data_IF_319006331088
#
_entry.id   IF_319006331088
#
_cell.length_a   1.000
_cell.length_b   1.000
_cell.length_c   1.000
_cell.angle_alpha   90.00
_cell.angle_beta   90.00
_cell.angle_gamma   90.00
#
_symmetry.space_group_name_H-M   'P 1'
#
loop_
_entity.id
_entity.type
_entity.pdbx_description
1 polymer ?
#
# COMPACT_ATOMS: atom_id res chain seq x y z
N UNK A 1 3.61 -21.53 -23.50
CA UNK A 1 4.72 -21.95 -22.52
C UNK A 1 4.53 -20.66 -20.95
N UNK A 2 4.26 -20.65 -20.44
CA UNK A 2 5.27 -19.66 -18.94
C UNK A 2 6.39 -20.05 -18.37
N UNK A 3 6.89 -19.33 -18.09
CA UNK A 3 8.18 -19.23 -17.70
C UNK A 3 9.02 -18.38 -16.82
N UNK A 4 9.44 -18.57 -15.51
CA UNK A 4 10.18 -17.34 -15.33
C UNK A 4 10.94 -16.98 -15.89
N UNK A 5 11.55 -15.55 -15.56
CA UNK A 5 12.63 -14.94 -16.90
C UNK A 5 14.40 -15.50 -16.63
N UNK A 6 14.69 -15.47 -18.25
CA UNK A 6 15.92 -16.37 -18.01
C UNK A 6 16.41 -14.83 -18.93
N UNK A 7 17.93 -14.84 -19.28
CA UNK A 7 18.90 -13.70 -19.66
C UNK A 7 18.13 -13.70 -21.35
N UNK A 8 18.14 -15.21 -21.89
CA UNK A 8 17.39 -14.91 -23.39
C UNK A 8 16.46 -14.19 -23.45
N UNK A 9 15.56 -13.63 -22.45
CA UNK A 9 14.12 -13.01 -22.51
C UNK A 9 14.64 -11.46 -22.31
N UNK A 10 16.10 -10.77 -22.40
CA UNK A 10 16.23 -9.34 -21.94
C UNK A 10 15.32 -8.69 -23.17
N UNK A 11 15.66 -9.14 -24.32
CA UNK A 11 15.45 -8.53 -25.64
C UNK A 11 13.64 -8.50 -25.77
N UNK A 12 12.57 -9.89 -25.35
CA UNK A 12 11.79 -9.55 -25.65
C UNK A 12 11.20 -8.88 -23.93
N UNK A 13 11.21 -8.62 -23.06
CA UNK A 13 10.92 -7.81 -21.89
C UNK A 13 11.46 -6.08 -22.59
N UNK A 14 12.51 -6.13 -22.96
CA UNK A 14 12.69 -4.75 -23.44
C UNK A 14 11.63 -4.36 -24.51
N UNK A 15 11.13 -5.16 -25.18
CA UNK A 15 10.44 -4.41 -26.27
C UNK A 15 9.20 -4.71 -25.91
N UNK A 16 8.70 -5.29 -25.19
CA UNK A 16 6.98 -5.16 -24.28
C UNK A 16 7.12 -4.42 -23.18
N UNK A 17 8.37 -3.78 -22.62
CA UNK A 17 7.98 -2.93 -20.84
C UNK A 17 7.58 -1.94 -22.11
N UNK A 18 7.82 -1.39 -22.82
CA UNK A 18 7.15 -0.24 -24.11
C UNK A 18 5.85 -0.11 -23.81
N UNK A 19 5.55 -1.06 -23.94
CA UNK A 19 3.94 -1.17 -24.26
C UNK A 19 3.23 -2.17 -22.90
N UNK A 20 4.20 -2.01 -21.47
CA UNK A 20 3.51 -2.49 -20.56
C UNK A 20 2.33 -1.22 -19.60
N UNK A 21 1.81 -2.08 -19.11
CA UNK A 21 0.50 -1.19 -18.37
C UNK A 21 1.17 -1.11 -17.06
N UNK A 22 1.41 -0.25 -16.51
CA UNK A 22 1.62 -0.29 -14.97
C UNK A 22 0.40 -0.22 -13.98
N UNK A 23 0.98 -1.10 -12.97
CA UNK A 23 -0.38 -1.59 -11.83
C UNK A 23 -0.10 -1.85 -10.84
N UNK A 24 0.45 0.04 -10.47
CA UNK A 24 1.25 0.21 -8.90
C UNK A 24 1.12 2.18 -9.58
N UNK A 25 0.50 2.79 -9.28
CA UNK A 25 0.85 3.81 -9.45
C UNK A 25 1.82 4.73 -8.73
N UNK A 26 2.06 4.67 -7.45
CA UNK A 26 2.27 5.53 -6.46
C UNK A 26 4.21 4.69 -6.71
N UNK A 27 4.74 3.36 -6.97
CA UNK A 27 6.19 2.85 -7.74
C UNK A 27 5.99 3.40 -8.64
N UNK A 28 5.03 3.42 -9.86
CA UNK A 28 5.52 4.20 -11.47
C UNK A 28 5.84 5.25 -11.06
N UNK A 29 5.20 6.01 -10.54
CA UNK A 29 5.06 7.76 -10.51
C UNK A 29 6.66 8.07 -9.34
N UNK A 30 6.99 7.10 -8.99
CA UNK A 30 7.94 7.68 -7.53
C UNK A 30 9.42 7.15 -8.60
N UNK A 31 9.51 6.08 -8.29
CA UNK A 31 10.29 5.46 -9.00
C UNK A 31 10.19 4.30 -10.01
N UNK A 32 10.87 4.90 -10.99
CA UNK A 32 10.55 4.36 -12.78
C UNK A 32 11.52 3.23 -12.42
N UNK A 33 10.62 1.72 -12.63
CA UNK A 33 11.23 0.61 -12.44
C UNK A 33 11.95 0.62 -14.11
N UNK A 34 13.04 0.47 -14.34
CA UNK A 34 13.37 -0.26 -15.91
C UNK A 34 13.41 -1.37 -15.43
N UNK A 35 12.31 -1.99 -16.32
CA UNK A 35 11.69 -3.30 -16.48
C UNK A 35 12.68 -4.56 -16.74
N UNK A 36 13.88 -3.90 -17.23
CA UNK A 36 15.16 -4.98 -17.71
C UNK A 36 16.03 -5.45 -16.64
N UNK A 37 16.16 -4.09 -15.81
CA UNK A 37 17.11 -4.01 -14.63
C UNK A 37 16.16 -4.80 -13.22
N UNK A 38 15.12 -4.94 -13.41
CA UNK A 38 14.15 -4.99 -12.82
C UNK A 38 13.90 -6.51 -12.90
N UNK A 39 13.88 -7.23 -14.09
CA UNK A 39 13.98 -8.59 -14.49
C UNK A 39 15.47 -9.19 -14.14
N UNK A 40 16.53 -8.88 -14.53
CA UNK A 40 17.64 -9.42 -14.25
C UNK A 40 18.19 -8.95 -12.40
N UNK A 41 16.86 -8.33 -12.09
CA UNK A 41 17.90 -8.64 -10.15
C UNK A 41 16.66 -9.68 -9.87
N UNK A 42 15.95 -10.75 -10.67
CA UNK A 42 15.22 -12.04 -10.37
C UNK A 42 16.41 -13.25 -10.62
N UNK A 43 17.61 -12.89 -11.30
CA UNK A 43 18.26 -13.46 -11.72
C UNK A 43 19.49 -13.35 -10.64
N UNK A 44 20.19 -12.46 -9.98
CA UNK A 44 20.77 -11.56 -9.06
C UNK A 44 20.21 -11.16 -8.30
N UNK A 45 19.93 -11.56 -6.57
CA UNK A 45 19.20 -10.73 -5.59
C UNK A 45 20.06 -9.49 -5.04
N UNK A 46 20.26 -9.06 -5.68
CA UNK A 46 20.71 -7.94 -5.28
C UNK A 46 19.74 -6.76 -4.37
N UNK A 47 19.74 -7.13 -2.77
CA UNK A 47 18.43 -6.69 -2.66
C UNK A 47 16.92 -6.86 -1.54
N UNK A 48 16.72 -6.50 -0.68
CA UNK A 48 15.19 -7.03 -0.16
C UNK A 48 14.26 -6.55 -0.71
N UNK A 49 14.07 -6.59 -1.97
CA UNK A 49 13.17 -6.89 -2.82
C UNK A 49 13.01 -7.71 -3.71
N UNK A 50 11.91 -8.36 -3.81
CA UNK A 50 12.08 -9.74 -4.36
C UNK A 50 10.67 -9.49 -5.25
N UNK A 51 11.62 -8.97 -6.56
CA UNK A 51 10.43 -8.88 -7.89
C UNK A 51 10.68 -9.99 -8.55
N UNK A 52 9.60 -11.13 -9.12
CA UNK A 52 9.59 -12.17 -9.72
C UNK A 52 9.10 -11.43 -11.25
N UNK A 53 9.75 -11.90 -12.16
CA UNK A 53 9.43 -11.76 -14.09
C UNK A 53 9.35 -13.44 -14.63
N UNK A 54 8.14 -13.44 -15.23
CA UNK A 54 6.71 -14.21 -15.46
C UNK A 54 6.77 -14.53 -16.94
N UNK A 55 7.25 -15.02 -18.08
CA UNK A 55 7.10 -14.79 -19.18
C UNK A 55 5.83 -15.65 -19.79
N UNK A 56 5.04 -15.33 -20.71
CA UNK A 56 4.08 -15.69 -21.73
C UNK A 56 5.09 -15.90 -23.04
N UNK A 57 5.20 -17.32 -23.69
CA UNK A 57 5.79 -17.23 -25.31
C UNK A 57 5.01 -18.60 -25.40
N UNK A 58 4.14 -18.10 -26.15
CA UNK A 58 3.36 -19.47 -27.81
C UNK A 58 3.84 -19.32 -29.03
N UNK A 59 4.44 -20.20 -29.34
CA UNK A 59 4.85 -20.87 -30.51
C UNK A 59 3.18 -21.09 -31.46
N UNK A 60 3.03 -20.20 -32.72
CA UNK A 60 1.51 -20.74 -33.18
C UNK A 60 0.80 -19.65 -34.01
N UNK A 61 0.00 -19.77 -34.32
CA UNK A 61 -1.01 -18.46 -35.35
C UNK A 61 -1.75 -17.85 -33.75
N UNK A 62 -2.26 -18.29 -32.63
CA UNK A 62 -2.95 -17.82 -31.60
C UNK A 62 -2.62 -16.16 -31.05
N UNK A 63 -4.18 -15.47 -30.79
CA UNK A 63 -3.73 -14.55 -30.91
C UNK A 63 -3.04 -13.65 -29.66
N UNK A 64 -2.90 -15.29 -28.60
CA UNK A 64 -2.11 -14.63 -27.35
C UNK A 64 -0.35 -14.87 -27.71
N UNK A 65 0.55 -14.53 -28.35
CA UNK A 65 1.94 -14.71 -28.95
C UNK A 65 2.83 -14.68 -27.59
N UNK A 66 2.93 -13.29 -26.93
CA UNK A 66 3.94 -13.23 -26.06
C UNK A 66 3.87 -11.98 -25.31
N UNK A 67 3.72 -12.54 -23.91
CA UNK A 67 3.56 -11.38 -22.33
C UNK A 67 4.47 -11.63 -21.57
N UNK A 68 4.71 -10.94 -21.02
CA UNK A 68 5.64 -11.07 -19.27
C UNK A 68 4.33 -9.93 -18.08
N UNK A 69 5.11 -10.27 -16.83
CA UNK A 69 4.32 -9.93 -15.57
C UNK A 69 5.62 -9.90 -15.09
N UNK A 70 5.35 -8.75 -14.06
CA UNK A 70 6.63 -8.05 -13.12
C UNK A 70 5.22 -8.19 -11.44
N UNK A 71 5.68 -8.99 -10.70
CA UNK A 71 5.20 -8.90 -9.31
C UNK A 71 6.21 -8.86 -7.98
N UNK A 72 5.79 -8.03 -6.91
CA UNK A 72 7.10 -7.65 -6.21
C UNK A 72 5.89 -8.14 -4.38
N UNK A 73 6.93 -9.08 -4.36
CA UNK A 73 6.51 -10.09 -3.17
C UNK A 73 6.81 -8.60 -1.65
N UNK A 74 5.54 -8.47 -1.00
CA UNK A 74 5.76 -7.47 0.09
C UNK A 74 6.64 -8.15 1.58
N UNK A 75 7.42 -7.94 2.14
CA UNK A 75 8.15 -8.70 3.32
C UNK A 75 7.13 -8.88 4.37
N UNK A 76 6.96 -9.86 4.67
CA UNK A 76 6.09 -11.04 6.11
C UNK A 76 5.16 -10.92 5.68
N UNK A 77 4.15 -11.15 4.86
CA UNK A 77 2.58 -11.24 5.20
C UNK A 77 2.01 -12.09 4.32
N UNK A 78 2.97 -12.60 3.09
CA UNK A 78 2.10 -13.40 2.19
C UNK A 78 1.49 -12.77 0.73
N UNK A 79 1.89 -11.13 0.92
CA UNK A 79 1.21 -10.34 0.65
C UNK A 79 2.14 -9.97 -1.28
N UNK A 80 1.52 -9.67 -2.23
CA UNK A 80 2.62 -9.59 -3.55
C UNK A 80 1.46 -8.19 -4.03
N UNK A 81 2.18 -7.25 -4.87
CA UNK A 81 1.63 -6.26 -6.03
C UNK A 81 2.33 -6.25 -7.12
N UNK A 82 1.44 -6.28 -8.05
CA UNK A 82 1.27 -6.57 -9.53
C UNK A 82 1.86 -4.99 -9.88
N UNK A 83 3.35 -5.16 -10.69
CA UNK A 83 4.03 -3.85 -11.12
C UNK A 83 3.17 -3.55 -12.52
N UNK A 84 3.55 -4.44 -13.12
CA UNK A 84 3.52 -4.37 -14.30
C UNK A 84 3.05 -5.78 -15.27
N UNK A 85 2.21 -5.53 -16.50
CA UNK A 85 1.62 -6.48 -17.02
C UNK A 85 1.89 -5.79 -18.46
N UNK A 86 2.52 -6.63 -19.19
CA UNK A 86 2.53 -6.49 -20.95
C UNK A 86 1.85 -7.65 -21.77
N UNK A 87 1.60 -6.97 -23.32
CA UNK A 87 1.05 -5.95 -23.67
C UNK A 87 -0.06 -5.65 -22.82
N UNK A 88 -0.19 -4.05 -23.19
CA UNK A 88 -1.09 -3.59 -22.86
C UNK A 88 -2.37 -3.58 -23.76
N UNK A 89 -3.38 -3.79 -23.06
CA UNK A 89 -4.55 -3.58 -24.04
C UNK A 89 -5.05 -3.21 -24.81
N UNK A 90 -4.65 -1.83 -24.76
CA UNK A 90 -4.84 -1.01 -25.78
C UNK A 90 -3.92 -1.10 -26.93
N UNK A 91 -2.99 -1.74 -26.80
CA UNK A 91 -2.01 -2.23 -27.98
C UNK A 91 -2.13 -3.21 -28.87
N UNK A 92 -2.12 -3.26 -30.27
CA UNK A 92 -2.62 -4.09 -30.95
C UNK A 92 -2.10 -5.52 -30.66
N UNK A 93 -1.48 -5.71 -29.87
CA UNK A 93 -0.96 -7.01 -29.37
C UNK A 93 -1.03 -7.64 -28.13
N UNK A 94 -1.98 -6.60 -27.08
CA UNK A 94 -2.72 -6.91 -26.22
C UNK A 94 -4.09 -7.62 -26.24
N UNK A 95 -4.14 -8.84 -25.59
CA UNK A 95 -5.04 -8.93 -25.84
C UNK A 95 -5.71 -9.69 -24.02
N UNK A 96 -6.88 -10.02 -23.70
CA UNK A 96 -6.76 -10.07 -22.49
C UNK A 96 -6.67 -11.75 -22.20
N UNK A 97 -6.80 -12.84 -22.79
CA UNK A 97 -6.67 -14.04 -22.64
C UNK A 97 -4.68 -13.84 -22.05
N UNK A 98 -4.21 -13.09 -22.70
CA UNK A 98 -2.69 -13.53 -22.33
C UNK A 98 -2.79 -13.10 -20.38
N UNK A 99 -3.67 -11.70 -20.13
CA UNK A 99 -3.18 -11.21 -18.70
C UNK A 99 -4.04 -12.50 -18.27
N UNK A 100 -5.19 -13.36 -18.57
CA UNK A 100 -5.78 -14.03 -17.64
C UNK A 100 -4.59 -15.46 -17.41
N UNK A 101 -3.62 -15.71 -18.59
CA UNK A 101 -3.07 -16.97 -18.57
C UNK A 101 -2.09 -16.87 -17.15
N UNK A 102 -1.08 -15.18 -17.93
CA UNK A 102 -0.06 -14.71 -16.37
C UNK A 102 -0.41 -14.76 -15.09
N UNK A 103 -1.32 -14.18 -14.71
CA UNK A 103 -2.19 -14.10 -13.60
C UNK A 103 -2.70 -15.71 -13.34
N UNK A 104 -3.24 -16.26 -13.71
CA UNK A 104 -3.60 -17.47 -13.23
C UNK A 104 -2.91 -18.32 -13.12
N UNK A 105 -1.35 -18.57 -13.99
CA UNK A 105 -0.39 -19.52 -13.50
C UNK A 105 0.37 -18.49 -12.59
N UNK A 106 0.14 -17.89 -12.61
CA UNK A 106 1.18 -16.81 -10.68
C UNK A 106 0.40 -17.35 -9.80
N UNK A 107 -0.66 -16.88 -9.57
CA UNK A 107 -1.68 -17.56 -8.80
C UNK A 107 -1.28 -18.95 -8.41
N UNK A 108 -1.76 -20.17 -9.23
CA UNK A 108 -1.19 -21.13 -9.44
C UNK A 108 0.30 -21.68 -8.55
N UNK A 109 1.21 -20.95 -9.00
CA UNK A 109 2.38 -21.33 -8.57
C UNK A 109 2.77 -20.83 -7.28
N UNK A 110 1.87 -19.57 -6.87
CA UNK A 110 2.62 -19.08 -5.48
C UNK A 110 1.24 -19.77 -4.40
N UNK A 111 0.28 -20.27 -4.86
CA UNK A 111 -0.56 -20.48 -3.80
C UNK A 111 -0.57 -20.20 -2.57
N UNK A 112 0.42 -21.37 -2.16
CA UNK A 112 0.75 -21.71 -0.62
C UNK A 112 1.24 -20.86 0.11
N UNK A 113 2.07 -19.98 -0.82
CA UNK A 113 2.74 -18.85 -0.08
C UNK A 113 2.60 -17.53 0.37
N UNK A 114 1.37 -17.44 -0.51
CA UNK A 114 0.42 -16.01 -1.16
C UNK A 114 -1.00 -16.19 -0.63
N UNK A 115 -1.67 -14.84 0.67
CA UNK A 115 -2.27 -14.77 1.16
C UNK A 115 -3.21 -13.93 -0.07
N UNK A 116 -2.43 -12.50 0.11
CA UNK A 116 -3.59 -11.22 -1.16
C UNK A 116 -2.57 -11.28 -2.23
N UNK A 117 -2.84 -10.90 -3.87
CA UNK A 117 -2.45 -10.13 -4.50
C UNK A 117 -3.23 -8.83 -4.71
N UNK A 118 -2.40 -7.76 -4.54
CA UNK A 118 -2.62 -6.10 -4.93
C UNK A 118 -2.13 -5.92 -5.69
N UNK A 119 -3.36 -4.79 -7.03
CA UNK A 119 -3.55 -3.94 -8.15
C UNK A 119 -3.67 -2.83 -8.28
N UNK A 120 -3.79 -1.67 -8.74
CA UNK A 120 -3.85 -0.83 -8.95
C UNK A 120 -3.44 -0.53 -10.36
N UNK A 121 -5.05 -0.78 -10.99
CA UNK A 121 -5.14 -0.30 -12.79
C UNK A 121 -5.79 1.05 -12.83
N UNK A 122 -5.57 1.44 -13.99
CA UNK A 122 -6.42 2.71 -14.90
C UNK A 122 -7.98 2.17 -14.48
N UNK A 123 -8.79 3.02 -14.24
CA UNK A 123 -10.07 2.67 -13.86
C UNK A 123 -10.77 2.52 -15.54
N UNK A 124 -10.23 1.92 -15.91
CA UNK A 124 -10.57 1.34 -17.29
C UNK A 124 -11.76 0.03 -17.60
N UNK A 125 -13.23 0.22 -18.02
CA UNK A 125 -13.78 -0.99 -18.10
C UNK A 125 -13.25 -2.44 -18.69
N UNK A 126 -12.36 -2.05 -19.35
CA UNK A 126 -11.70 -3.51 -20.07
C UNK A 126 -10.55 -4.19 -19.44
N UNK A 127 -9.98 -3.05 -18.81
CA UNK A 127 -8.69 -3.39 -17.82
C UNK A 127 -9.56 -3.80 -16.30
N UNK A 128 -10.15 -3.48 -15.88
CA UNK A 128 -11.02 -4.29 -14.74
C UNK A 128 -11.83 -5.16 -15.03
N UNK A 129 -12.18 -5.28 -15.71
CA UNK A 129 -13.33 -6.55 -15.58
C UNK A 129 -12.50 -7.58 -16.08
N UNK A 130 -11.04 -7.65 -16.97
CA UNK A 130 -10.23 -8.92 -17.31
C UNK A 130 -9.66 -9.14 -15.91
N UNK A 131 -9.02 -8.24 -14.94
CA UNK A 131 -8.81 -8.65 -13.55
C UNK A 131 -10.38 -9.29 -12.67
N UNK A 132 -11.01 -9.20 -13.30
CA UNK A 132 -12.38 -9.82 -12.64
C UNK A 132 -12.82 -11.30 -12.73
N UNK A 133 -12.56 -11.24 -14.45
CA UNK A 133 -12.79 -13.19 -14.99
C UNK A 133 -11.27 -13.81 -13.96
N UNK A 134 -10.37 -13.37 -13.71
CA UNK A 134 -9.45 -14.02 -12.85
C UNK A 134 -9.80 -14.17 -11.47
N UNK A 135 -10.41 -13.29 -11.16
CA UNK A 135 -11.26 -13.61 -9.53
C UNK A 135 -11.04 -11.85 -8.82
N UNK A 136 -10.03 -11.14 -9.27
CA UNK A 136 -10.31 -9.57 -8.42
C UNK A 136 -11.43 -9.05 -8.44
N UNK A 137 -10.96 -8.57 -6.73
CA UNK A 137 -12.67 -7.56 -6.85
C UNK A 137 -12.06 -6.06 -6.32
N UNK A 138 -12.39 -5.05 -7.11
CA UNK A 138 -12.16 -3.70 -6.41
C UNK A 138 -12.57 -3.38 -5.42
N UNK A 139 -12.15 -2.95 -4.47
CA UNK A 139 -12.04 -2.61 -3.24
C UNK A 139 -12.51 -0.97 -2.97
N UNK A 140 -11.75 -0.10 -3.94
CA UNK A 140 -11.61 1.11 -3.63
C UNK A 140 -11.34 1.81 -5.17
N UNK A 141 -11.61 3.00 -5.08
CA UNK A 141 -11.21 3.58 -6.36
C UNK A 141 -10.98 4.95 -5.99
N UNK A 142 -9.38 5.54 -6.18
CA UNK A 142 -8.76 6.87 -6.25
C UNK A 142 -8.64 7.84 -7.32
N UNK A 143 -9.02 9.01 -8.01
CA UNK A 143 -7.87 10.24 -8.33
C UNK A 143 -7.03 10.37 -7.94
N UNK A 144 -5.78 10.32 -8.50
CA UNK A 144 -4.84 10.69 -8.36
C UNK A 144 -4.51 12.15 -8.79
N UNK A 145 -4.16 12.92 -8.18
CA UNK A 145 -3.77 14.39 -8.63
C UNK A 145 -2.54 14.72 -8.55
N UNK A 146 -1.75 15.69 -9.27
CA UNK A 146 -0.70 15.82 -9.72
C UNK A 146 -0.49 17.50 -9.95
N UNK A 147 0.84 18.16 -9.48
CA UNK A 147 0.92 19.45 -9.22
C UNK A 147 2.15 19.29 -9.81
N UNK A 148 2.57 19.98 -10.91
CA UNK A 148 3.71 20.29 -11.62
C UNK A 148 4.24 21.32 -11.51
N UNK A 149 3.74 22.87 -11.67
CA UNK A 149 4.05 24.07 -11.15
C UNK A 149 4.09 24.44 -9.74
N UNK A 150 5.29 24.90 -9.61
CA UNK A 150 5.67 25.98 -8.33
C UNK A 150 5.58 26.96 -8.38
N UNK A 151 4.01 27.72 -8.06
CA UNK A 151 3.26 28.64 -8.25
C UNK A 151 3.61 28.87 -6.67
N UNK A 152 3.33 30.35 -6.18
CA UNK A 152 3.16 31.01 -4.94
C UNK A 152 2.20 29.74 -4.20
N UNK A 153 2.55 29.39 -3.18
CA UNK A 153 1.48 28.39 -2.19
C UNK A 153 0.68 29.51 -1.85
N UNK A 154 -1.06 29.52 -1.76
CA UNK A 154 -1.80 30.28 -0.90
C UNK A 154 -1.32 30.95 0.46
N UNK A 155 -1.71 31.83 0.61
CA UNK A 155 -0.96 32.08 2.08
C UNK A 155 -1.82 31.58 3.23
N UNK A 156 -0.81 31.29 4.27
CA UNK A 156 -1.37 30.63 5.09
C UNK A 156 -2.56 31.21 5.63
N UNK A 157 -3.57 30.22 6.28
CA UNK A 157 -5.24 30.76 6.26
C UNK A 157 -5.03 30.91 8.33
N UNK A 158 -5.14 31.90 8.75
CA UNK A 158 -5.03 31.78 10.15
C UNK A 158 -3.57 31.20 10.82
N UNK A 159 -3.71 31.19 12.12
CA UNK A 159 -3.07 30.74 13.72
C UNK A 159 -3.80 29.18 13.49
N UNK A 160 -2.80 28.12 13.29
CA UNK A 160 -3.32 26.51 13.23
C UNK A 160 -3.68 26.17 14.53
N UNK A 161 -4.46 25.72 14.99
CA UNK A 161 -5.12 24.92 15.99
C UNK A 161 -4.68 23.65 16.06
N UNK A 162 -3.64 22.87 15.64
CA UNK A 162 -2.88 22.16 15.72
C UNK A 162 -1.62 22.09 15.24
N UNK A 163 -0.70 21.13 15.74
CA UNK A 163 0.82 21.24 15.71
C UNK A 163 1.09 19.72 14.74
N UNK A 164 1.78 19.95 13.53
CA UNK A 164 2.28 18.86 12.80
C UNK A 164 3.96 18.57 13.34
N UNK A 165 3.70 17.31 14.09
CA UNK A 165 5.04 16.72 14.12
C UNK A 165 5.44 15.15 13.29
N UNK A 166 6.92 15.03 13.52
CA UNK A 166 7.04 13.81 13.65
C UNK A 166 6.62 12.74 14.32
N UNK A 167 5.75 11.50 13.16
CA UNK A 167 5.43 9.97 13.96
C UNK A 167 6.50 9.71 15.09
N UNK A 168 6.06 9.74 16.28
CA UNK A 168 6.54 9.00 17.25
C UNK A 168 6.14 7.30 17.63
N UNK A 169 7.10 6.30 18.33
CA UNK A 169 6.09 4.81 18.31
C UNK A 169 5.07 5.52 19.30
N UNK A 170 4.79 6.09 20.06
CA UNK A 170 3.17 6.27 21.09
C UNK A 170 2.35 6.67 20.01
N UNK A 171 2.49 7.10 19.19
CA UNK A 171 1.16 7.71 18.18
C UNK A 171 0.71 6.35 17.04
N UNK A 172 1.53 5.36 16.96
CA UNK A 172 2.02 4.39 16.50
C UNK A 172 -0.18 4.17 16.43
N UNK A 173 -0.57 3.51 18.09
CA UNK A 173 -2.15 2.88 18.31
C UNK A 173 -3.14 4.21 17.74
N UNK A 174 -2.43 5.64 18.10
CA UNK A 174 -3.52 6.82 17.68
C UNK A 174 -3.85 7.02 16.04
N UNK A 175 -2.94 6.28 14.85
CA UNK A 175 -2.66 6.41 13.91
C UNK A 175 -3.63 5.18 13.39
N UNK A 176 -3.56 3.84 14.16
CA UNK A 176 -4.11 2.87 13.66
C UNK A 176 -5.89 3.11 14.04
N UNK A 177 -6.28 3.84 15.13
CA UNK A 177 -7.68 4.33 15.38
C UNK A 177 -8.00 5.24 14.68
N UNK A 178 -7.42 6.47 14.03
CA UNK A 178 -7.83 7.55 13.13
C UNK A 178 -8.14 6.28 12.33
N UNK A 179 -7.21 5.46 11.31
CA UNK A 179 -7.57 4.52 10.33
C UNK A 179 -8.89 3.96 10.05
N UNK A 180 -8.72 3.40 11.00
CA UNK A 180 -9.89 2.36 11.53
C UNK A 180 -11.49 3.00 11.51
N UNK A 181 -11.22 4.40 12.36
CA UNK A 181 -12.62 5.28 12.06
C UNK A 181 -12.73 5.75 10.65
N UNK A 182 -11.59 6.01 9.80
CA UNK A 182 -11.80 7.01 8.62
C UNK A 182 -12.05 5.78 7.53
N UNK A 183 -11.52 4.78 7.38
CA UNK A 183 -11.43 3.90 6.50
C UNK A 183 -12.71 2.75 6.32
N UNK A 184 -13.61 2.56 5.18
CA UNK A 184 -14.61 1.52 5.43
C UNK A 184 -14.31 -0.06 5.90
N UNK A 185 -15.03 -0.36 6.65
CA UNK A 185 -14.69 -1.92 6.37
C UNK A 185 -14.07 -2.71 5.60
N UNK A 186 -14.85 -2.90 4.59
CA UNK A 186 -15.11 -3.17 3.01
C UNK A 186 -13.25 -3.06 2.72
N UNK A 187 -12.93 -1.86 2.85
CA UNK A 187 -11.83 -1.47 2.19
C UNK A 187 -10.76 -1.97 3.32
N UNK A 188 -10.69 -2.10 4.28
CA UNK A 188 -9.98 -2.47 5.73
C UNK A 188 -9.71 -4.03 5.73
N UNK A 189 -11.01 -4.58 5.26
CA UNK A 189 -10.63 -6.38 5.13
C UNK A 189 -10.03 -6.61 4.34
N UNK A 190 -10.16 -5.80 2.91
CA UNK A 190 -9.91 -6.21 1.74
C UNK A 190 -8.20 -6.16 1.70
N UNK A 191 -7.61 -5.07 2.51
CA UNK A 191 -5.84 -4.62 3.17
C UNK A 191 -5.54 -5.41 3.78
N UNK A 192 -6.55 -6.28 4.70
CA UNK A 192 -5.99 -6.68 5.69
C UNK A 192 -5.44 -6.38 7.26
N UNK A 193 -6.37 -5.48 7.56
CA UNK A 193 -6.61 -4.72 8.33
C UNK A 193 -7.44 -5.81 9.43
N UNK A 194 -6.92 -5.48 10.57
CA UNK A 194 -7.58 -6.51 11.26
C UNK A 194 -7.46 -5.52 13.20
N UNK A 195 -8.45 -5.72 13.52
CA UNK A 195 -8.98 -5.60 14.45
C UNK A 195 -7.63 -5.78 16.34
N UNK A 196 -6.93 -6.57 15.85
CA UNK A 196 -6.46 -7.27 16.69
C UNK A 196 -4.85 -6.37 17.27
N UNK A 197 -4.33 -6.54 18.48
CA UNK A 197 -3.43 -6.29 19.25
C UNK A 197 -2.14 -6.60 18.20
N UNK A 198 -1.27 -5.37 17.06
CA UNK A 198 -0.76 -5.86 16.27
C UNK A 198 -0.89 -5.52 14.66
N UNK A 199 -1.89 -5.57 14.38
CA UNK A 199 -2.66 -4.95 13.53
C UNK A 199 -1.93 -3.54 13.04
N UNK A 200 -1.67 -3.26 12.16
CA UNK A 200 -0.52 -1.79 11.67
C UNK A 200 -1.91 -1.64 10.22
N UNK A 201 -1.66 -0.04 10.62
CA UNK A 201 -2.24 0.43 9.20
C UNK A 201 -1.24 0.66 7.94
N UNK A 202 -1.81 -0.23 7.04
CA UNK A 202 -0.79 0.06 5.62
C UNK A 202 0.22 0.87 5.71
N UNK A 203 -0.02 2.68 6.31
CA UNK A 203 0.66 3.24 6.01
C UNK A 203 1.94 3.33 7.41
N UNK A 204 1.93 2.69 8.30
CA UNK A 204 2.92 2.15 8.91
C UNK A 204 3.41 0.95 8.64
N UNK A 205 2.54 -0.12 8.18
CA UNK A 205 3.40 -1.57 7.30
C UNK A 205 4.69 -1.54 5.83
N UNK A 206 4.36 -0.32 5.67
CA UNK A 206 5.06 0.05 4.42
C UNK A 206 6.10 0.88 4.59
N UNK A 207 6.38 1.07 5.51
CA UNK A 207 7.65 2.33 5.30
C UNK A 207 9.35 2.10 5.29
N UNK A 208 9.04 2.22 3.94
CA UNK A 208 10.74 1.96 3.73
C UNK A 208 11.65 3.10 4.31
N UNK A 209 12.06 2.39 5.18
CA UNK A 209 13.38 3.77 5.49
C UNK A 209 14.03 4.66 4.80
N UNK A 210 14.27 5.64 5.12
CA UNK A 210 14.73 7.14 4.17
C UNK A 210 14.10 7.39 3.21
N UNK A 211 12.96 7.45 2.54
CA UNK A 211 12.51 7.22 1.33
C UNK A 211 11.11 7.79 2.15
N UNK A 212 10.57 7.29 2.89
CA UNK A 212 8.93 7.72 3.43
C UNK A 212 9.65 8.49 4.70
N UNK A 213 8.76 9.71 4.71
CA UNK A 213 8.68 10.95 6.01
C UNK A 213 6.75 10.77 6.64
N UNK A 214 6.68 10.30 7.83
CA UNK A 214 5.27 10.23 8.24
C UNK A 214 5.30 11.48 9.06
N UNK A 215 3.90 12.25 9.40
CA UNK A 215 3.93 13.27 10.40
C UNK A 215 2.38 13.28 10.64
N UNK A 216 1.91 13.49 11.94
CA UNK A 216 1.12 13.50 12.94
C UNK A 216 0.63 14.79 13.12
N UNK A 217 -0.64 15.42 13.03
CA UNK A 217 -1.73 16.79 13.14
C UNK A 217 -2.12 15.98 14.51
N UNK A 218 -2.25 17.05 15.61
CA UNK A 218 -1.98 16.93 16.89
C UNK A 218 -2.55 18.25 17.55
N UNK A 219 -4.01 17.84 17.82
CA UNK A 219 -4.88 19.14 18.22
C UNK A 219 -5.75 18.76 19.85
N UNK A 220 -5.20 19.50 20.85
CA UNK A 220 -5.53 19.21 22.35
C UNK A 220 -5.12 17.47 22.73
N UNK A 221 -3.71 17.41 22.26
CA UNK A 221 -3.49 15.90 22.55
C UNK A 221 -3.58 14.79 21.82
N UNK A 222 -4.74 15.27 20.93
CA UNK A 222 -5.42 14.04 20.03
C UNK A 222 -4.38 13.65 19.01
N UNK A 223 -4.75 12.69 18.25
CA UNK A 223 -4.36 12.55 16.80
C UNK A 223 -5.22 12.56 16.02
N UNK A 224 -5.75 14.09 15.42
CA UNK A 224 -6.65 14.13 13.89
C UNK A 224 -6.37 13.87 12.64
N UNK A 225 -4.82 13.88 12.35
CA UNK A 225 -4.54 13.64 11.18
C UNK A 225 -3.20 12.97 10.73
N UNK A 226 -2.84 12.40 9.42
CA UNK A 226 -1.54 12.13 9.65
C UNK A 226 -1.37 12.31 8.34
N UNK A 227 -0.18 12.56 7.71
CA UNK A 227 0.55 12.81 6.44
C UNK A 227 1.72 12.14 6.46
N UNK A 228 1.34 11.34 5.11
CA UNK A 228 2.86 10.75 4.56
C UNK A 228 3.11 11.45 3.29
N UNK A 229 4.74 11.62 3.51
CA UNK A 229 5.52 12.13 1.98
C UNK A 229 6.45 11.31 2.15
N UNK A 230 6.17 10.23 0.47
CA UNK A 230 6.93 9.65 0.00
C UNK A 230 7.73 10.11 -0.97
N UNK A 231 8.94 10.79 -1.04
CA UNK A 231 10.16 10.57 -2.14
C UNK A 231 10.89 9.83 -3.09
N UNK A 232 10.70 10.25 -4.07
CA UNK A 232 11.00 9.26 -5.36
C UNK A 232 12.24 10.04 -6.08
N UNK A 233 12.67 9.55 -7.16
CA UNK A 233 13.45 10.17 -8.52
C UNK A 233 12.77 11.04 -8.94
N UNK A 234 11.54 10.49 -9.43
CA UNK A 234 10.43 11.54 -10.18
C UNK A 234 9.50 12.19 -9.69
N UNK A 235 9.21 12.11 -8.53
CA UNK A 235 7.85 12.27 -7.99
C UNK A 235 8.11 12.28 -6.47
N UNK A 236 7.25 13.29 -5.43
CA UNK A 236 6.67 12.72 -4.56
C UNK A 236 5.04 12.91 -4.18
N UNK A 237 4.96 11.70 -3.35
CA UNK A 237 3.90 11.02 -3.30
C UNK A 237 3.69 12.18 -1.78
N UNK A 238 2.08 12.32 -1.42
CA UNK A 238 1.68 12.85 -0.59
C UNK A 238 0.12 12.06 -0.31
N UNK A 239 0.22 10.86 0.65
CA UNK A 239 -0.52 10.97 1.51
C UNK A 239 -1.45 10.85 2.84
N UNK A 240 -2.57 11.26 2.71
CA UNK A 240 -3.68 12.56 3.79
C UNK A 240 -4.48 11.32 4.28
N UNK A 241 -4.48 11.68 5.81
CA UNK A 241 -5.34 10.75 6.30
C UNK A 241 -5.88 11.91 7.67
N UNK A 242 -6.80 11.78 7.62
CA UNK A 242 -8.05 12.76 8.47
C UNK A 242 -8.98 12.71 8.93
N UNK A 243 -9.72 12.92 9.84
CA UNK A 243 -10.99 12.58 10.00
C UNK A 243 -12.05 13.10 9.20
N UNK A 244 -12.70 12.14 8.66
CA UNK A 244 -13.48 12.37 7.28
C UNK A 244 -15.30 12.31 7.63
N UNK A 245 -15.39 12.20 8.81
CA UNK A 245 -16.92 12.41 9.17
C UNK A 245 -17.31 13.46 10.07
N UNK A 246 -16.35 14.22 10.29
CA UNK A 246 -16.16 15.73 10.38
C UNK A 246 -14.77 16.31 9.86
N UNK A 247 -15.26 16.76 8.52
CA UNK A 247 -14.02 17.19 7.65
C UNK A 247 -13.43 18.73 8.09
N UNK A 248 -12.68 18.76 8.88
CA UNK A 248 -12.19 19.94 9.39
C UNK A 248 -11.73 20.29 7.89
N UNK A 249 -11.89 21.42 7.50
CA UNK A 249 -11.07 22.02 6.12
C UNK A 249 -9.75 22.70 6.20
N UNK A 250 -10.29 23.22 7.41
CA UNK A 250 -9.07 24.30 7.95
C UNK A 250 -7.45 23.04 7.72
N UNK A 251 -7.77 21.92 8.98
CA UNK A 251 -6.85 21.16 9.13
C UNK A 251 -6.18 20.50 7.91
N UNK A 252 -7.10 20.20 7.08
CA UNK A 252 -6.88 19.60 5.76
C UNK A 252 -6.05 20.98 5.05
N UNK A 253 -6.50 21.67 4.54
CA UNK A 253 -5.57 22.97 3.86
C UNK A 253 -4.32 22.95 4.54
N UNK A 254 -4.38 23.11 6.08
CA UNK A 254 -2.73 23.50 6.50
C UNK A 254 -2.15 21.97 6.61
N UNK A 255 -2.30 21.04 6.80
CA UNK A 255 -1.61 19.92 6.40
C UNK A 255 -0.96 19.37 4.59
N UNK A 256 -2.11 20.06 3.93
CA UNK A 256 -1.54 20.07 2.12
C UNK A 256 -0.24 21.10 2.34
N UNK A 257 -0.69 22.51 2.69
CA UNK A 257 0.29 23.57 2.81
C UNK A 257 1.23 23.18 3.53
N UNK A 258 1.16 22.61 4.62
CA UNK A 258 2.60 22.41 5.37
C UNK A 258 3.41 20.88 4.85
N UNK A 259 2.45 19.72 4.43
CA UNK A 259 3.31 19.14 2.76
C UNK A 259 3.72 19.79 1.85
N UNK A 260 3.29 21.17 1.26
CA UNK A 260 4.02 21.76 0.00
C UNK A 260 5.29 22.35 0.52
N UNK A 261 5.07 22.92 1.53
CA UNK A 261 6.32 24.20 2.12
C UNK A 261 7.21 23.02 2.67
N UNK A 262 7.40 21.94 3.22
CA UNK A 262 8.51 20.51 3.24
C UNK A 262 8.91 20.48 1.92
N UNK A 263 7.95 20.32 0.94
CA UNK A 263 8.68 19.89 0.04
C UNK A 263 9.49 21.12 -0.75
N UNK A 264 8.92 22.50 -1.01
CA UNK A 264 9.64 23.19 -1.31
C UNK A 264 10.83 23.62 -0.42
N UNK A 265 11.05 23.21 0.78
CA UNK A 265 12.60 23.62 1.31
C UNK A 265 13.53 22.34 1.50
N UNK A 266 12.99 20.82 0.62
CA UNK A 266 13.78 20.51 0.57
C UNK A 266 14.55 20.99 -1.00
N UNK A 267 14.24 21.72 -1.75
CA UNK A 267 14.99 22.09 -2.50
C UNK A 267 14.17 21.15 -4.10
N UNK A 268 13.19 20.54 -3.83
CA UNK A 268 13.33 19.23 -4.88
C UNK A 268 11.84 19.90 -5.87
N UNK A 269 12.51 19.75 -6.96
CA UNK A 269 11.32 20.85 -7.55
C UNK A 269 10.77 19.47 -8.58
N UNK A 270 10.43 18.35 -8.02
CA UNK A 270 9.34 17.43 -8.86
C UNK A 270 8.09 17.40 -8.65
N UNK A 271 7.29 16.54 -9.52
CA UNK A 271 6.22 16.77 -9.61
C UNK A 271 5.76 15.81 -8.23
N UNK A 272 4.76 17.23 -7.67
CA UNK A 272 3.64 16.11 -6.51
C UNK A 272 2.39 15.83 -6.91
N UNK A 273 2.41 14.35 -6.90
CA UNK A 273 0.97 13.78 -6.38
C UNK A 273 0.40 13.20 -5.23
N UNK A 274 -0.78 13.38 -5.25
CA UNK A 274 -1.86 12.94 -3.89
C UNK A 274 -2.73 12.23 -4.37
N UNK A 275 -3.21 10.95 -4.06
CA UNK A 275 -3.87 10.19 -4.32
C UNK A 275 -5.57 10.30 -3.37
N UNK A 276 -6.12 10.98 -3.83
CA UNK A 276 -7.64 11.03 -3.37
C UNK A 276 -8.92 10.10 -3.59
N UNK A 277 -9.09 9.41 -2.60
CA UNK A 277 -10.13 8.06 -2.39
C UNK A 277 -11.07 8.86 -2.25
N UNK A 278 -12.57 7.74 -3.32
CA UNK A 278 -14.00 7.85 -3.43
C UNK A 278 -14.66 8.12 -1.95
N UNK A 279 -14.46 7.46 -1.23
CA UNK A 279 -14.77 8.05 0.20
C UNK A 279 -14.78 9.73 0.58
N UNK A 280 -13.37 10.01 0.33
CA UNK A 280 -12.55 11.12 0.49
C UNK A 280 -13.53 12.20 0.05
N UNK A 281 -14.46 13.17 1.06
CA UNK A 281 -15.08 14.17 0.01
C UNK A 281 -14.54 15.49 0.55
N UNK A 282 -14.56 16.07 -0.43
CA UNK A 282 -14.68 17.61 -0.20
C UNK A 282 -13.22 18.36 -0.53
N UNK A 283 -12.20 16.71 -0.78
CA UNK A 283 -10.75 17.40 -1.10
C UNK A 283 -10.48 18.13 -2.33
N UNK A 284 -11.17 17.82 -3.19
CA UNK A 284 -11.17 17.99 -5.03
C UNK A 284 -11.05 19.35 -4.67
N UNK A 285 -11.91 20.45 -4.10
CA UNK A 285 -12.07 21.69 -4.17
C UNK A 285 -10.29 22.23 -3.68
N UNK A 286 -9.98 21.85 -2.50
CA UNK A 286 -9.26 22.11 -1.75
C UNK A 286 -8.16 22.09 -2.38
N UNK A 287 -7.69 20.54 -3.29
CA UNK A 287 -6.39 20.47 -4.41
C UNK A 287 -6.47 21.31 -5.20
N UNK A 288 -7.59 22.18 -5.84
CA UNK A 288 -7.86 22.84 -6.93
C UNK A 288 -7.00 24.11 -6.77
N UNK A 289 -7.22 24.92 -5.65
CA UNK A 289 -7.18 25.80 -4.73
C UNK A 289 -5.22 26.21 -4.60
N UNK A 290 -4.82 24.83 -4.50
CA UNK A 290 -3.60 24.50 -4.20
C UNK A 290 -2.76 24.13 -5.70
N UNK A 291 -3.11 24.43 -7.03
CA UNK A 291 -2.88 24.49 -7.86
C UNK A 291 -2.74 22.73 -8.39
N UNK A 292 -2.77 21.77 -8.08
CA UNK A 292 -3.27 20.33 -7.90
C UNK A 292 -4.44 20.12 -9.15
N UNK A 293 -3.97 19.29 -11.17
CA UNK A 293 -5.03 18.83 -11.23
C UNK A 293 -5.40 17.37 -10.97
N UNK A 294 -6.54 17.44 -11.96
CA UNK A 294 -6.83 15.24 -11.77
C UNK A 294 -5.66 14.97 -12.91
N UNK A 295 -5.31 14.16 -12.48
CA UNK A 295 -4.42 13.67 -13.41
C UNK A 295 -4.62 12.08 -13.99
N UNK A 296 -5.03 10.62 -13.31
CA UNK A 296 -5.45 9.74 -13.81
C UNK A 296 -6.44 8.91 -12.33
N UNK A 297 -7.33 8.87 -12.99
CA UNK A 297 -8.28 7.76 -12.45
C UNK A 297 -8.06 6.72 -11.75
N UNK A 298 -8.03 5.55 -10.89
CA UNK A 298 -7.30 4.39 -10.39
C UNK A 298 -8.55 3.28 -9.75
N UNK A 299 -8.45 1.82 -10.06
CA UNK A 299 -9.16 1.16 -9.08
C UNK A 299 -8.25 0.38 -8.85
N UNK A 300 -8.19 0.06 -7.32
CA UNK A 300 -7.77 -1.12 -6.47
C UNK A 300 -8.36 -2.15 -6.44
N UNK A 301 -7.50 -3.17 -7.29
CA UNK A 301 -7.90 -4.87 -7.09
C UNK A 301 -7.50 -5.63 -5.97
N UNK A 302 -8.19 -6.29 -5.49
CA UNK A 302 -7.57 -7.21 -4.46
C UNK A 302 -8.00 -8.64 -4.96
N UNK A 303 -6.93 -9.34 -4.49
CA UNK A 303 -7.77 -11.00 -5.04
C UNK A 303 -6.93 -12.07 -3.61
N UNK A 304 -8.04 -12.44 -2.96
CA UNK A 304 -7.47 -12.78 -1.71
C UNK A 304 -7.42 -14.66 -2.39
N UNK A 305 -5.79 -15.20 -2.05
CA UNK A 305 -5.66 -16.10 -2.52
C UNK A 305 -5.94 -17.25 -1.19
N UNK A 306 -7.19 -17.97 -1.10
CA UNK A 306 -7.33 -19.30 -0.28
C UNK A 306 -6.13 -20.46 -0.02
N UNK A 307 -5.77 -20.34 1.17
CA UNK A 307 -4.76 -21.35 1.44
C UNK A 307 -5.48 -22.30 1.89
N UNK A 308 -5.61 -23.75 1.28
CA UNK A 308 -6.15 -24.69 1.99
C UNK A 308 -5.25 -25.31 3.22
N UNK A 309 -5.13 -25.10 4.17
CA UNK A 309 -4.62 -25.54 5.31
C UNK A 309 -5.65 -26.60 5.59
N UNK A 310 -4.87 -27.97 5.32
CA UNK A 310 -5.26 -29.26 5.93
C UNK A 310 -4.60 -28.84 7.17
N UNK A 311 -5.62 -28.74 8.46
CA UNK A 311 -5.36 -28.59 9.56
C UNK A 311 -5.24 -30.04 10.17
N UNK A 312 -3.92 -31.15 10.45
CA UNK A 312 -3.85 -32.20 11.00
C UNK A 312 -4.83 -31.81 11.93
N UNK A 313 -6.15 -32.39 12.38
CA UNK A 313 -6.99 -32.78 13.20
C UNK A 313 -5.80 -33.75 13.80
N UNK A 314 -5.32 -33.37 15.42
CA UNK A 314 -4.86 -33.96 16.23
C UNK A 314 -5.42 -35.21 16.50
N UNK A 315 -5.57 -36.29 16.24
CA UNK A 315 -5.70 -37.77 16.68
C UNK A 315 -5.35 -37.33 17.97
N UNK A 316 -6.44 -37.07 18.86
CA UNK A 316 -6.13 -37.11 20.62
C UNK A 316 -6.10 -39.18 20.30
N UNK A 317 -4.83 -39.73 20.68
CA UNK A 317 -4.52 -40.99 20.89
C UNK A 317 -5.72 -41.29 21.75
N UNK A 318 -6.56 -41.55 21.82
CA UNK A 318 -7.32 -42.89 22.88
C UNK A 318 -6.36 -43.29 23.52
N UNK A 319 -6.51 -42.86 25.22
CA UNK A 319 -5.95 -43.77 25.99
C UNK A 319 -7.10 -45.02 25.86
N UNK A 320 -6.27 -45.89 26.28
CA UNK A 320 -7.27 -47.36 26.58
C UNK A 320 -7.55 -47.34 27.57
N UNK A 321 -8.40 -47.19 27.88
CA UNK A 321 -9.41 -47.49 28.82
C UNK A 321 -10.22 -48.65 28.84
N UNK A 322 -10.39 -49.95 28.82
CA UNK A 322 -10.69 -50.66 28.78
C UNK A 322 -12.25 -51.00 29.84
N UNK A 323 -13.31 -50.30 29.76
CA UNK A 323 -14.89 -51.12 29.81
C UNK A 323 -15.48 -51.02 29.26
N UNK A 324 -15.93 -52.29 29.02
CA UNK A 324 -17.41 -52.93 27.77
C UNK A 324 -18.44 -52.31 28.63
N UNK A 325 -19.64 -51.69 27.84
CA UNK A 325 -21.19 -51.98 28.09
C UNK A 325 -22.05 -51.11 26.96
N UNK A 326 -22.78 -52.05 26.86
CA UNK A 326 -23.90 -51.93 25.63
C UNK A 326 -24.66 -51.14 25.33
N UNK A 327 -24.81 -50.23 24.49
CA UNK A 327 -26.16 -49.89 23.35
C UNK A 327 -27.42 -49.81 24.22
N UNK A 328 -28.70 -49.06 23.97
CA UNK A 328 -28.86 -49.14 22.34
C UNK A 328 -29.77 -47.40 22.23
N UNK A 329 -29.52 -46.67 21.09
CA UNK A 329 -30.34 -46.14 20.04
C UNK A 329 -31.56 -45.75 20.47
N UNK A 330 -31.51 -44.30 20.09
CA UNK A 330 -32.76 -43.01 20.04
C UNK A 330 -32.26 -42.59 18.23
N UNK A 331 -33.07 -42.62 17.39
CA UNK A 331 -33.07 -41.98 16.49
C UNK A 331 -34.37 -41.20 16.73
N UNK A 332 -34.72 -39.59 16.53
CA UNK A 332 -35.46 -39.00 15.95
C UNK A 332 -34.89 -38.01 15.20
N UNK A 333 -35.75 -37.58 14.27
CA UNK A 333 -35.51 -36.71 12.91
C UNK A 333 -36.56 -35.61 12.97
N UNK A 334 -37.14 -34.68 11.95
CA UNK A 334 -38.36 -33.85 11.93
C UNK A 334 -38.87 -33.06 13.10
N UNK A 335 -39.51 -32.04 12.45
CA UNK A 335 -39.39 -31.24 11.78
C UNK A 335 -40.20 -29.99 11.88
N UNK A 336 -39.83 -29.09 10.96
CA UNK A 336 -40.17 -27.83 11.00
C UNK A 336 -41.80 -27.73 11.49
N UNK A 337 -42.58 -26.15 12.02
CA UNK A 337 -43.50 -25.72 11.77
C UNK A 337 -43.06 -24.44 12.16
N UNK A 338 -43.84 -23.70 10.62
CA UNK A 338 -44.02 -22.12 10.93
C UNK A 338 -45.76 -22.05 11.43
N UNK A 339 -45.84 -21.22 12.57
CA UNK A 339 -46.57 -20.13 11.96
C UNK A 339 -46.90 -19.06 12.66
N UNK A 340 -47.80 -17.73 12.17
CA UNK A 340 -47.61 -16.49 12.35
C UNK A 340 -48.66 -15.74 13.48
N UNK A 341 -49.05 -14.07 12.91
CA UNK A 341 -49.73 -13.18 13.30
C UNK A 341 -49.74 -12.80 15.18
N UNK A 342 -49.64 -11.36 15.45
CA UNK A 342 -50.62 -10.59 15.31
C UNK A 342 -49.90 -9.56 16.26
N UNK A 343 -49.68 -8.26 15.58
CA UNK A 343 -50.45 -6.85 15.55
C UNK A 343 -50.59 -5.78 17.09
N UNK A 344 -50.64 -4.70 16.46
CA UNK A 344 -50.45 -3.67 17.14
C UNK A 344 -49.82 -2.40 17.63
N UNK A 345 -49.22 -1.67 17.14
CA UNK A 345 -48.80 -0.47 18.00
C UNK A 345 -49.89 0.38 18.85
N UNK A 346 -49.83 1.87 19.15
CA UNK A 346 -48.48 3.00 18.94
C UNK A 346 -48.53 3.48 20.21
N UNK A 347 -47.25 4.87 19.72
CA UNK A 347 -47.32 5.87 20.43
C UNK A 347 -46.81 6.48 21.98
N UNK A 348 -45.70 7.62 21.89
CA UNK A 348 -46.15 8.65 22.98
C UNK A 348 -44.52 9.22 23.17
N UNK A 349 -44.00 10.13 22.92
CA UNK A 349 -43.90 11.65 23.22
C UNK A 349 -42.38 11.55 23.59
N UNK A 350 -41.26 12.74 23.00
CA UNK A 350 -40.71 13.25 23.97
C UNK A 350 -41.23 14.46 25.29
N UNK A 351 -40.04 15.02 25.43
CA UNK A 351 -39.67 16.47 24.99
C UNK A 351 -37.90 16.85 25.68
N UNK A 352 -37.36 17.58 25.07
CA UNK A 352 -36.14 18.33 25.22
C UNK A 352 -36.69 19.47 25.77
N UNK A 353 -35.75 21.09 26.76
CA UNK A 353 -34.84 21.72 26.42
C UNK A 353 -34.01 22.19 27.84
N UNK A 354 -33.04 23.03 26.95
CA UNK A 354 -32.29 23.55 27.85
C UNK A 354 -31.28 23.65 28.24
N UNK A 355 -30.10 24.34 28.46
CA UNK A 355 -29.32 25.96 28.03
C UNK A 355 -28.14 26.16 28.18
N UNK A 356 -27.43 27.05 27.72
CA UNK A 356 -26.27 27.63 28.21
C UNK A 356 -24.65 27.36 28.17
N UNK A 357 -23.28 27.39 27.62
CA UNK A 357 -22.98 28.95 27.63
C UNK A 357 -22.06 29.08 28.18
N UNK A 358 -20.36 29.54 27.93
CA UNK A 358 -19.66 30.15 28.19
C UNK A 358 -18.20 30.40 26.98
N UNK A 359 -17.60 30.90 27.12
CA UNK A 359 -16.73 31.19 26.07
C UNK A 359 -15.41 31.98 27.33
N UNK A 360 -13.64 31.83 27.25
CA UNK A 360 -12.89 32.49 27.30
C UNK A 360 -11.93 32.50 26.05
N UNK A 361 -11.88 33.95 25.29
CA UNK A 361 -10.56 34.55 25.39
C UNK A 361 -9.25 34.10 25.11
N UNK A 362 -8.50 34.23 24.22
CA UNK A 362 -6.99 34.61 23.83
C UNK A 362 -6.06 34.17 25.01
N UNK A 363 -5.20 33.76 24.08
CA UNK A 363 -3.97 33.79 24.12
C UNK A 363 -2.85 33.93 23.39
N UNK A 364 -2.15 35.05 22.71
CA UNK A 364 -1.51 35.03 21.39
C UNK A 364 0.19 34.40 22.19
N UNK A 365 0.12 33.25 21.47
CA UNK A 365 2.11 32.95 21.15
C UNK A 365 1.97 31.63 20.83
N UNK A 366 2.68 32.02 18.92
CA UNK A 366 3.33 31.00 18.63
C UNK A 366 3.83 31.07 16.81
N UNK A 367 4.85 31.63 16.70
CA UNK A 367 5.21 32.03 15.44
C UNK A 367 6.63 30.97 15.19
N UNK A 368 6.50 29.91 16.16
CA UNK A 368 7.95 28.92 16.07
C UNK A 368 7.59 27.59 15.36
N UNK A 369 6.72 27.81 14.66
CA UNK A 369 6.38 26.30 13.84
C UNK A 369 7.10 25.59 12.05
N UNK A 370 7.01 26.92 11.85
CA UNK A 370 7.43 26.20 10.43
C UNK A 370 8.93 26.25 10.00
N UNK A 371 9.40 26.95 10.92
CA UNK A 371 11.30 26.90 10.39
C UNK A 371 11.52 25.73 10.78
N UNK A 372 11.11 24.80 11.97
CA UNK A 372 11.68 23.40 12.44
C UNK A 372 11.68 22.45 11.49
N UNK A 373 10.72 22.37 10.64
CA UNK A 373 9.92 21.47 9.69
C UNK A 373 10.86 21.37 8.63
N UNK A 374 11.72 22.51 7.93
CA UNK A 374 12.21 22.65 6.65
C UNK A 374 13.88 21.62 7.42
N UNK A 375 14.57 22.32 8.02
CA UNK A 375 15.75 21.85 8.97
C UNK A 375 15.96 20.30 8.84
N UNK A 376 14.25 19.98 9.66
CA UNK A 376 14.61 18.36 9.95
C UNK A 376 14.19 17.46 8.53
N UNK A 377 14.03 18.12 7.43
CA UNK A 377 14.04 17.52 6.05
C UNK A 377 15.13 17.18 5.76
N UNK A 378 16.26 17.98 6.00
CA UNK A 378 17.76 18.59 5.20
C UNK A 378 18.63 17.60 6.16
N UNK A 379 18.27 17.31 7.08
CA UNK A 379 19.34 16.75 8.59
C UNK A 379 19.35 15.10 7.86
N UNK A 380 17.91 15.14 7.14
CA UNK A 380 17.87 13.49 7.51
C UNK A 380 19.25 12.81 6.11
N UNK A 381 19.54 13.85 5.27
CA UNK A 381 20.27 13.62 4.48
C UNK A 381 21.50 13.82 4.58
N UNK A 382 21.84 14.15 5.49
CA UNK A 382 22.97 14.47 6.23
C UNK A 382 24.15 13.13 6.55
N UNK A 383 23.46 12.20 6.57
CA UNK A 383 24.43 10.98 7.13
C UNK A 383 25.11 10.47 6.62
N UNK A 384 26.56 10.40 6.08
CA UNK A 384 27.27 9.58 5.23
C UNK A 384 26.91 7.73 5.59
N UNK A 385 27.05 7.21 4.51
CA UNK A 385 26.87 5.55 5.27
C UNK A 385 28.49 5.31 6.06
N UNK A 386 28.47 4.47 6.78
CA UNK A 386 30.17 3.91 7.36
C UNK A 386 30.77 3.61 6.48
N UNK A 387 31.86 4.02 7.35
CA UNK A 387 33.38 3.87 6.09
C UNK A 387 33.46 2.16 6.14
N UNK A 388 33.22 1.56 4.78
CA UNK A 388 33.78 0.10 4.53
C UNK A 388 35.05 -0.37 5.28
N UNK A 389 35.03 -1.51 6.30
CA UNK A 389 36.22 -1.84 6.27
C UNK A 389 36.96 -2.12 6.09
N UNK A 390 38.26 -2.24 5.19
CA UNK A 390 39.12 -2.29 4.45
C UNK A 390 40.04 -3.27 5.19
N UNK A 391 39.77 -5.05 4.76
CA UNK A 391 40.68 -5.90 4.99
C UNK A 391 41.78 -5.74 5.04
N UNK A 392 42.88 -5.15 5.92
CA UNK A 392 44.09 -5.06 5.78
C UNK A 392 44.70 -6.56 6.19
N UNK A 393 45.45 -7.00 4.76
CA UNK A 393 46.44 -8.09 4.59
C UNK A 393 47.73 -7.67 4.72
N UNK A 394 47.54 -7.56 6.14
CA UNK A 394 49.26 -7.85 6.93
C UNK A 394 50.18 -9.09 7.25
N UNK A 395 50.57 -9.54 6.15
CA UNK A 395 51.56 -10.89 5.64
C UNK A 395 52.96 -10.24 6.27
N UNK A 396 53.64 -10.65 7.45
CA UNK A 396 54.67 -10.38 7.72
C UNK A 396 55.70 -11.80 7.47
N UNK A 397 56.86 -11.98 6.47
CA UNK A 397 57.47 -12.63 6.67
C UNK A 397 58.44 -12.81 8.34
N UNK A 398 58.98 -14.28 7.87
CA UNK A 398 60.10 -14.49 8.56
C UNK A 398 60.55 -15.67 8.41
N UNK A 399 61.66 -16.95 8.00
CA UNK A 399 62.64 -17.84 8.28
C UNK A 399 62.22 -18.78 7.97
N UNK A 400 62.90 -20.09 7.40
CA UNK A 400 64.26 -19.90 7.63
C UNK A 400 64.88 -20.94 6.49
N UNK A 401 66.04 -20.71 5.95
CA UNK A 401 67.28 -20.80 5.51
C UNK A 401 67.46 -22.67 5.48
N UNK A 402 67.75 -23.29 4.53
CA UNK A 402 68.80 -24.05 4.43
C UNK A 402 68.46 -25.08 2.91
N UNK A 403 69.44 -24.85 1.98
CA UNK A 403 70.70 -25.69 1.73
C UNK A 403 70.28 -27.48 1.52
N UNK A 404 70.37 -27.90 0.61
CA UNK A 404 71.41 -27.96 -0.76
C UNK A 404 70.50 -29.17 -1.87
N UNK A 405 70.74 -28.95 -3.22
CA UNK A 405 71.89 -29.08 -3.74
C UNK A 405 71.77 -30.21 -5.22
N UNK A 406 72.48 -29.83 -6.53
CA UNK A 406 72.19 -30.55 -7.64
C UNK A 406 71.06 -30.45 -8.30
#
# INVERSE_FOLDING_TARGET
MIRTFRLSDIFLVQRLAGQATKLNAAQALLFPTASTRTALSAVIPWGDTRISTYILQQQGHQLARAGFMQVQRRAGDGEADLLLLAPALDTPSGHPAIWEKLLSHYIQEEATDLARIYCDVPDQPLLVNTFRHVGFIPYSRETIWRRTRWEALPAPTGENAFTLRKLAPQDEWAVNQLYARMTPEAMRRAEGFTDDEGAQAPMLRYRRAGTTHTFVAEARGEVTGCLQIRMGKRGILLQLYADMLNPDQQLMRSMVQEALTAVRESGLRLPVYIGVNEHHGGLSALLTDFGFAPFTDRAKLVKHVVQWIREPVRAMTPALESVTEAVPTNFISTNLTINPTSLNDPLGNAPVPEKQGAVPKSDSSLLAGSASFAARIRQARGRPLPPTKAVSRSGKTSRKIRRAGT
#
